data_IF_462844520282
#
_entry.id   IF_462844520282
#
_cell.length_a   1.000
_cell.length_b   1.000
_cell.length_c   1.000
_cell.angle_alpha   90.00
_cell.angle_beta   90.00
_cell.angle_gamma   90.00
#
_symmetry.space_group_name_H-M   'P 1'
#
loop_
_entity.id
_entity.type
_entity.pdbx_description
1 polymer ?
#
# COMPACT_ATOMS: atom_id res chain seq x y z
N UNK A 1 -8.41 -13.41 -20.72
CA UNK A 1 -9.05 -14.85 -19.80
C UNK A 1 -10.14 -14.39 -19.89
N UNK A 2 -11.15 -15.00 -20.20
CA UNK A 2 -12.41 -15.27 -20.00
C UNK A 2 -13.36 -15.39 -18.63
N UNK A 3 -14.32 -14.92 -18.00
CA UNK A 3 -15.00 -15.13 -16.53
C UNK A 3 -16.68 -15.57 -17.18
N UNK A 4 -16.69 -16.92 -17.23
CA UNK A 4 -18.30 -17.05 -17.53
C UNK A 4 -18.69 -17.84 -16.44
N UNK A 5 -18.15 -19.28 -15.28
CA UNK A 5 -18.22 -19.66 -14.60
C UNK A 5 -17.47 -19.34 -13.13
N UNK A 6 -18.28 -19.87 -12.21
CA UNK A 6 -17.27 -19.93 -10.71
C UNK A 6 -16.12 -20.35 -10.89
N UNK A 7 -15.71 -21.06 -11.26
CA UNK A 7 -13.90 -21.95 -11.41
C UNK A 7 -13.42 -20.95 -11.88
N UNK A 8 -13.53 -19.74 -13.17
CA UNK A 8 -13.16 -19.03 -13.46
C UNK A 8 -13.02 -17.79 -12.48
N UNK A 9 -13.84 -17.38 -11.57
CA UNK A 9 -13.88 -16.46 -10.60
C UNK A 9 -12.59 -16.78 -9.90
N UNK A 10 -12.52 -18.00 -9.35
CA UNK A 10 -11.80 -18.59 -8.26
C UNK A 10 -10.30 -18.59 -8.95
N UNK A 11 -10.34 -19.13 -10.17
CA UNK A 11 -8.91 -19.01 -10.99
C UNK A 11 -8.21 -17.13 -10.59
N UNK A 12 -9.27 -16.73 -11.07
CA UNK A 12 -9.05 -14.93 -11.30
C UNK A 12 -8.56 -14.64 -9.54
N UNK A 13 -9.12 -15.16 -8.39
CA UNK A 13 -9.17 -15.01 -7.14
C UNK A 13 -7.42 -15.58 -6.94
N UNK A 14 -6.88 -16.77 -7.19
CA UNK A 14 -5.66 -17.35 -7.06
C UNK A 14 -4.61 -16.98 -7.72
N UNK A 15 -5.15 -15.92 -9.27
CA UNK A 15 -4.13 -15.15 -9.59
C UNK A 15 -3.50 -14.00 -9.33
N UNK A 16 -4.65 -13.65 -8.86
CA UNK A 16 -4.54 -12.04 -7.35
C UNK A 16 -3.77 -12.45 -6.38
N UNK A 17 -4.20 -13.32 -6.06
CA UNK A 17 -2.79 -13.71 -4.66
C UNK A 17 -1.66 -14.31 -4.70
N UNK A 18 -1.75 -14.73 -5.41
CA UNK A 18 -0.63 -15.36 -5.91
C UNK A 18 0.28 -14.25 -7.01
N UNK A 19 -0.16 -12.93 -7.24
CA UNK A 19 0.70 -12.38 -7.97
C UNK A 19 1.06 -12.76 -9.19
N UNK A 20 0.50 -13.53 -10.03
CA UNK A 20 0.51 -13.77 -11.32
C UNK A 20 0.87 -12.56 -12.26
N UNK A 21 1.89 -12.96 -13.17
CA UNK A 21 2.08 -12.19 -14.30
C UNK A 21 0.94 -11.58 -15.10
N UNK A 22 0.55 -10.31 -15.14
CA UNK A 22 -0.51 -9.95 -16.24
C UNK A 22 -0.52 -8.97 -16.52
N UNK A 23 -0.61 -8.47 -17.70
CA UNK A 23 -0.70 -6.57 -18.41
C UNK A 23 -2.05 -6.23 -17.68
N UNK A 24 -1.57 -5.09 -17.52
CA UNK A 24 -2.73 -4.01 -17.29
C UNK A 24 -4.27 -4.08 -18.03
N UNK A 25 -4.22 -4.40 -19.28
CA UNK A 25 -4.83 -4.86 -20.00
C UNK A 25 -5.67 -6.01 -19.83
N UNK A 26 -5.01 -6.99 -19.16
CA UNK A 26 -5.83 -8.07 -18.75
C UNK A 26 -6.65 -7.79 -17.24
N UNK A 27 -5.13 -7.34 -16.83
CA UNK A 27 -5.85 -6.84 -15.56
C UNK A 27 -7.18 -6.34 -15.32
N UNK A 28 -7.21 -5.23 -16.09
CA UNK A 28 -8.51 -4.05 -16.26
C UNK A 28 -10.17 -5.15 -17.19
N UNK A 29 -9.43 -6.26 -17.76
CA UNK A 29 -10.12 -6.77 -18.50
C UNK A 29 -11.15 -7.71 -17.47
N UNK A 30 -10.28 -8.81 -16.78
CA UNK A 30 -10.74 -9.14 -15.74
C UNK A 30 -11.49 -8.45 -14.38
N UNK A 31 -11.41 -7.58 -14.33
CA UNK A 31 -11.84 -6.18 -13.29
C UNK A 31 -13.22 -5.89 -13.17
N UNK A 32 -13.33 -5.54 -15.04
CA UNK A 32 -14.87 -5.36 -16.06
C UNK A 32 -15.89 -6.12 -16.03
N UNK A 33 -14.99 -7.24 -16.09
CA UNK A 33 -16.37 -8.85 -16.20
C UNK A 33 -16.11 -9.05 -14.64
N UNK A 34 -16.17 -8.90 -13.86
CA UNK A 34 -15.77 -9.47 -12.48
C UNK A 34 -17.16 -8.27 -12.13
N UNK A 35 -16.56 -6.64 -11.93
CA UNK A 35 -17.75 -5.88 -11.86
C UNK A 35 -19.18 -6.10 -12.53
N UNK A 36 -19.05 -6.72 -13.61
CA UNK A 36 -20.52 -6.97 -14.75
C UNK A 36 -21.25 -7.52 -13.63
N UNK A 37 -20.34 -9.11 -13.27
CA UNK A 37 -21.38 -10.10 -12.67
C UNK A 37 -21.88 -9.63 -11.52
N UNK A 38 -21.39 -8.88 -10.64
CA UNK A 38 -21.56 -8.33 -9.64
C UNK A 38 -23.14 -7.15 -9.64
N UNK A 39 -23.30 -6.95 -10.78
CA UNK A 39 -24.05 -5.68 -11.09
C UNK A 39 -24.92 -6.43 -11.71
N UNK A 40 -24.80 -7.90 -12.48
CA UNK A 40 -25.94 -8.73 -12.63
C UNK A 40 -27.01 -8.89 -11.60
N UNK A 41 -28.08 -8.06 -12.03
CA UNK A 41 -29.68 -8.41 -10.80
C UNK A 41 -29.95 -10.07 -11.26
N UNK A 42 -29.59 -10.91 -12.43
CA UNK A 42 -30.14 -11.75 -12.38
C UNK A 42 -28.87 -12.92 -12.21
N UNK A 43 -27.65 -12.51 -12.20
CA UNK A 43 -26.19 -13.24 -11.65
C UNK A 43 -27.09 -14.33 -10.36
N UNK A 44 -26.47 -15.50 -10.21
CA UNK A 44 -26.86 -16.17 -8.88
C UNK A 44 -25.91 -15.53 -7.29
N UNK A 45 -26.65 -15.97 -6.42
CA UNK A 45 -26.07 -15.33 -5.02
C UNK A 45 -24.43 -15.79 -5.42
N UNK A 46 -24.18 -16.59 -5.25
CA UNK A 46 -22.85 -17.72 -5.48
C UNK A 46 -21.96 -17.38 -6.37
N UNK A 47 -22.87 -16.53 -7.68
CA UNK A 47 -21.73 -16.49 -8.54
C UNK A 47 -21.49 -14.48 -8.27
N UNK A 48 -21.99 -13.82 -7.86
CA UNK A 48 -21.81 -12.66 -6.68
C UNK A 48 -20.47 -12.45 -6.11
N UNK A 49 -21.10 -13.70 -5.44
CA UNK A 49 -19.98 -13.87 -4.14
C UNK A 49 -18.05 -14.21 -4.41
N UNK A 50 -19.15 -14.87 -5.40
CA UNK A 50 -17.41 -15.63 -5.31
C UNK A 50 -16.91 -14.26 -6.38
N UNK A 51 -17.59 -13.07 -7.32
CA UNK A 51 -16.86 -12.36 -7.92
C UNK A 51 -16.51 -11.22 -7.27
N UNK A 52 -17.18 -10.70 -5.83
CA UNK A 52 -16.69 -10.07 -4.90
C UNK A 52 -15.28 -10.48 -4.04
N UNK A 53 -15.31 -11.48 -4.26
CA UNK A 53 -14.18 -11.98 -3.32
C UNK A 53 -12.79 -12.10 -4.55
N UNK A 54 -12.83 -12.42 -5.69
CA UNK A 54 -11.82 -12.09 -6.48
C UNK A 54 -11.19 -10.63 -6.66
N UNK A 55 -12.75 -9.62 -6.99
CA UNK A 55 -12.83 -8.23 -6.75
C UNK A 55 -11.52 -8.05 -5.79
N UNK A 56 -12.35 -7.98 -4.45
CA UNK A 56 -11.33 -7.94 -3.18
C UNK A 56 -10.14 -8.23 -3.08
N UNK A 57 -9.63 -9.33 -3.78
CA UNK A 57 -7.93 -9.56 -4.17
C UNK A 57 -7.25 -9.21 -5.43
N UNK A 58 -8.05 -8.61 -6.14
CA UNK A 58 -7.24 -7.46 -7.06
C UNK A 58 -7.19 -6.01 -6.68
N UNK A 59 -7.86 -5.76 -5.45
CA UNK A 59 -7.92 -4.22 -4.93
C UNK A 59 -6.71 -4.17 -3.75
N UNK A 60 -6.54 -5.68 -2.96
CA UNK A 60 -5.73 -5.80 -2.36
C UNK A 60 -3.70 -5.47 -2.87
N UNK A 61 -3.90 -5.89 -4.37
CA UNK A 61 -2.70 -5.73 -5.13
C UNK A 61 -2.60 -4.15 -5.38
N UNK A 62 -3.46 -3.33 -5.31
CA UNK A 62 -3.30 -1.86 -5.67
C UNK A 62 -2.89 -1.45 -4.80
N UNK A 63 -3.39 -1.54 -3.27
CA UNK A 63 -3.01 -0.75 -2.16
C UNK A 63 -1.46 -1.22 -1.88
N UNK A 64 -1.10 -2.39 -2.37
CA UNK A 64 0.21 -3.08 -1.76
C UNK A 64 1.57 -2.60 -2.83
N UNK A 65 0.93 -1.96 -4.07
CA UNK A 65 1.78 -1.30 -5.22
C UNK A 65 1.77 -0.04 -4.87
N UNK A 66 0.88 0.97 -4.44
CA UNK A 66 1.83 1.71 -3.29
C UNK A 66 2.49 1.56 -3.39
N UNK A 67 3.84 2.87 -4.08
CA UNK A 67 5.03 2.88 -3.37
C UNK A 67 5.14 3.02 -2.01
N UNK A 68 5.24 2.69 -0.88
CA UNK A 68 5.16 2.63 0.39
C UNK A 68 6.59 3.54 0.43
N UNK A 69 5.95 5.24 0.91
CA UNK A 69 6.26 5.97 0.22
C UNK A 69 8.32 5.70 1.20
N UNK A 70 8.92 5.64 0.59
CA UNK A 70 10.46 5.25 1.09
C UNK A 70 10.25 6.27 1.40
N UNK A 71 9.93 6.86 2.66
CA UNK A 71 10.36 8.28 3.85
C UNK A 71 11.43 7.34 4.49
N UNK A 72 12.46 6.20 4.16
CA UNK A 72 13.39 6.40 4.87
C UNK A 72 14.54 7.39 4.80
N UNK A 73 13.86 8.33 4.87
CA UNK A 73 14.99 9.41 4.97
C UNK A 73 14.97 9.22 6.79
N UNK A 74 16.63 8.92 6.70
CA UNK A 74 17.54 8.64 7.81
C UNK A 74 17.37 9.39 8.82
N UNK A 75 16.20 8.55 9.53
CA UNK A 75 15.58 9.10 11.09
C UNK A 75 16.65 9.66 11.91
N UNK A 76 17.80 8.86 11.76
CA UNK A 76 19.11 8.81 12.55
C UNK A 76 20.01 9.51 12.14
N UNK A 77 20.00 10.57 10.85
CA UNK A 77 20.80 11.55 10.86
C UNK A 77 20.27 13.00 11.22
N UNK A 78 18.67 12.94 11.31
CA UNK A 78 17.71 14.09 11.77
C UNK A 78 18.16 14.43 13.00
N UNK A 79 17.91 13.30 13.56
CA UNK A 79 18.13 13.11 15.22
C UNK A 79 19.08 13.49 15.09
N UNK A 80 20.05 13.08 14.78
CA UNK A 80 21.97 13.44 15.29
C UNK A 80 21.99 15.28 14.97
N UNK A 81 21.74 15.52 13.60
CA UNK A 81 21.75 17.31 13.68
C UNK A 81 20.87 17.76 14.72
N UNK A 82 19.76 17.57 15.04
CA UNK A 82 19.12 18.23 16.16
C UNK A 82 19.72 18.21 17.59
N UNK A 83 20.44 16.80 17.71
CA UNK A 83 21.24 16.60 18.87
C UNK A 83 22.43 17.39 19.24
N UNK A 84 23.00 17.75 18.19
CA UNK A 84 24.40 18.57 18.62
C UNK A 84 24.14 20.41 18.28
N UNK A 85 22.93 20.26 17.58
CA UNK A 85 22.32 22.00 17.56
C UNK A 85 21.96 22.02 19.21
N UNK A 86 21.30 21.01 19.61
CA UNK A 86 21.06 21.02 21.40
C UNK A 86 22.15 21.23 22.13
N UNK A 87 23.06 20.60 21.84
CA UNK A 87 24.17 20.61 22.36
C UNK A 87 25.33 22.14 22.60
N UNK A 88 25.40 22.73 21.36
CA UNK A 88 25.65 23.88 20.98
C UNK A 88 25.03 24.86 21.59
N UNK A 89 23.77 24.84 22.07
CA UNK A 89 22.90 25.69 22.44
C UNK A 89 22.93 25.71 23.80
N UNK A 90 23.19 24.71 24.59
CA UNK A 90 23.39 24.72 25.69
C UNK A 90 24.89 25.04 25.94
N UNK A 91 25.57 24.54 25.47
CA UNK A 91 27.50 25.45 25.77
C UNK A 91 26.62 27.03 26.05
N UNK A 92 26.60 27.34 24.85
CA UNK A 92 25.99 29.13 24.80
C UNK A 92 25.47 29.71 25.77
N UNK A 93 24.30 28.82 26.58
CA UNK A 93 23.90 29.27 27.65
C UNK A 93 24.14 28.63 29.13
N UNK A 94 25.50 27.88 29.11
CA UNK A 94 26.13 27.59 30.42
C UNK A 94 28.02 27.91 30.11
N UNK A 95 28.15 28.67 29.49
CA UNK A 95 29.44 29.23 29.03
C UNK A 95 29.34 30.51 29.32
N UNK A 96 28.72 31.33 29.79
CA UNK A 96 28.48 32.91 30.32
C UNK A 96 28.69 33.14 31.68
N UNK A 97 28.83 32.15 32.35
CA UNK A 97 28.66 32.58 34.03
C UNK A 97 30.09 32.14 34.42
N UNK A 98 30.87 32.25 34.15
CA UNK A 98 32.31 32.02 34.67
C UNK A 98 33.06 33.35 34.41
N UNK A 99 32.81 34.27 34.26
CA UNK A 99 33.80 35.20 34.08
C UNK A 99 33.03 36.80 34.39
N UNK A 100 32.79 36.81 36.15
CA UNK A 100 32.90 38.57 36.92
C UNK A 100 32.44 37.53 38.30
N UNK A 101 33.98 37.96 38.84
CA UNK A 101 34.02 37.98 39.86
C UNK A 101 35.70 37.55 40.68
N UNK A 102 35.96 39.40 40.53
CA UNK A 102 37.32 39.51 40.95
C UNK A 102 37.53 39.75 42.71
#
# INVERSE_FOLDING_TARGET
MNIENRSDMQLAEKAARERWEMSDDQRNSVVSQLVAIIADPNAKNREKIAASRALAAFDRLNVDQQPKSRTNVNLNLALSEKKEDLRRRIERLTGSDDDQGA
#
